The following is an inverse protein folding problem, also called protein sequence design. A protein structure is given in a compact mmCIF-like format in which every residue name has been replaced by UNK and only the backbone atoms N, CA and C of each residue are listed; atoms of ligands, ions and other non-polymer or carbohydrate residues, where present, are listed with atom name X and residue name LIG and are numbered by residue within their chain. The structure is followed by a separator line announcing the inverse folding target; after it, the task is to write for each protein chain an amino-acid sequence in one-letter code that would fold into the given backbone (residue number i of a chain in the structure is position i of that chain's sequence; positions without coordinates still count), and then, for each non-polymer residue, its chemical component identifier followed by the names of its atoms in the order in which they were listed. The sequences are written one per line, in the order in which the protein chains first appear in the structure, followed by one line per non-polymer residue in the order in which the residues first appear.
data_IF_663580216849
#
_entry.id   IF_663580216849
#
_cell.length_a   1.000
_cell.length_b   1.000
_cell.length_c   1.000
_cell.angle_alpha   90.00
_cell.angle_beta   90.00
_cell.angle_gamma   90.00
#
_symmetry.space_group_name_H-M   'P 1'
#
loop_
_entity.id
_entity.type
_entity.pdbx_description
1 polymer ?
#
# COMPACT_ATOMS: atom_id res chain seq x y z
N UNK A 1 1.12 -21.45 -0.67
CA UNK A 1 1.55 -20.56 -1.36
C UNK A 1 0.81 -19.15 -1.62
N UNK A 2 1.90 -18.31 -1.59
CA UNK A 2 1.55 -17.14 -1.43
C UNK A 2 0.60 -16.31 -2.28
N UNK A 3 -0.20 -15.33 -2.08
CA UNK A 3 -1.25 -14.83 -3.21
C UNK A 3 -0.91 -13.96 -4.28
N UNK A 4 0.69 -13.24 -3.38
CA UNK A 4 0.95 -12.11 -4.30
C UNK A 4 2.38 -12.40 -4.54
N UNK A 5 3.11 -11.48 -6.09
CA UNK A 5 4.22 -11.83 -6.17
C UNK A 5 4.84 -10.30 -6.29
N UNK A 6 5.99 -9.73 -6.42
CA UNK A 6 6.67 -8.39 -6.73
C UNK A 6 6.97 -8.70 -7.70
N UNK A 7 6.98 -7.98 -8.76
CA UNK A 7 7.64 -8.00 -10.10
C UNK A 7 7.90 -6.18 -10.78
N UNK A 8 8.69 -6.05 -11.77
CA UNK A 8 8.64 -5.06 -12.57
C UNK A 8 7.37 -5.03 -13.58
N UNK A 9 6.78 -3.36 -12.87
CA UNK A 9 5.33 -3.24 -13.66
C UNK A 9 6.26 -2.97 -15.44
N UNK A 10 7.04 -2.62 -15.59
CA UNK A 10 7.10 -2.34 -17.41
C UNK A 10 6.88 -0.43 -17.53
N UNK A 11 6.63 -0.02 -16.27
CA UNK A 11 6.09 1.63 -16.91
C UNK A 11 6.57 2.18 -15.56
N UNK A 12 6.54 1.45 -14.20
CA UNK A 12 6.86 3.13 -12.90
C UNK A 12 7.61 2.04 -11.99
N UNK A 13 8.63 1.37 -12.51
CA UNK A 13 9.29 0.40 -11.26
C UNK A 13 8.60 -0.82 -10.83
N UNK A 14 8.62 -1.35 -9.78
CA UNK A 14 8.36 -2.59 -9.53
C UNK A 14 6.69 -2.33 -8.80
N UNK A 15 6.03 -3.53 -8.71
CA UNK A 15 4.70 -3.42 -8.12
C UNK A 15 4.39 -5.17 -7.35
N UNK A 16 3.05 -5.15 -6.46
CA UNK A 16 2.76 -6.38 -6.23
C UNK A 16 1.97 -6.81 -6.99
N UNK A 17 2.10 -7.97 -7.65
CA UNK A 17 1.38 -8.47 -8.45
C UNK A 17 0.41 -10.04 -7.91
N UNK A 18 -0.88 -10.19 -8.53
CA UNK A 18 -1.74 -11.48 -7.75
C UNK A 18 -1.03 -12.92 -8.43
N UNK A 19 -0.54 -13.35 -7.75
CA UNK A 19 -0.36 -14.69 -7.70
C UNK A 19 -1.29 -15.63 -8.32
N UNK A 20 -2.93 -15.58 -7.89
CA UNK A 20 -3.65 -16.25 -7.83
C UNK A 20 -4.78 -15.35 -8.13
N UNK A 21 -6.26 -15.82 -8.42
CA UNK A 21 -7.09 -15.51 -8.15
C UNK A 21 -7.73 -14.98 -6.68
N UNK A 22 -8.09 -13.63 -6.42
CA UNK A 22 -8.59 -13.27 -5.04
C UNK A 22 -10.07 -12.89 -5.06
N UNK A 23 -10.47 -12.81 -4.23
CA UNK A 23 -11.70 -12.46 -4.35
C UNK A 23 -12.08 -11.08 -3.12
N UNK A 24 -13.25 -10.40 -3.93
CA UNK A 24 -13.33 -9.28 -3.33
C UNK A 24 -13.96 -9.73 -1.47
N UNK A 25 -13.23 -8.57 -0.97
CA UNK A 25 -12.95 -8.97 0.63
C UNK A 25 -12.16 -9.67 1.24
N UNK A 26 -11.56 -10.58 0.54
CA UNK A 26 -10.43 -11.43 0.84
C UNK A 26 -9.31 -10.70 1.33
N UNK A 27 -8.10 -11.00 2.19
CA UNK A 27 -7.37 -10.48 3.07
C UNK A 27 -6.11 -11.03 2.03
N UNK A 28 -5.38 -9.84 1.40
CA UNK A 28 -4.17 -9.82 0.83
C UNK A 28 -2.77 -10.51 1.54
N UNK A 29 -2.89 -9.12 2.23
CA UNK A 29 -1.57 -9.20 3.36
C UNK A 29 -1.68 -8.62 4.18
N UNK A 30 -1.32 -8.94 5.73
CA UNK A 30 -1.55 -8.72 7.06
C UNK A 30 0.19 -8.03 7.60
N UNK A 31 0.38 -6.31 6.74
CA UNK A 31 1.73 -6.60 6.98
C UNK A 31 1.95 -5.31 8.83
N UNK A 32 2.84 -5.90 9.09
CA UNK A 32 3.61 -5.32 10.64
C UNK A 32 4.12 -4.11 10.09
N UNK A 33 3.56 -3.16 11.05
CA UNK A 33 4.15 -1.74 11.07
C UNK A 33 5.70 -1.10 11.74
N UNK A 34 6.36 -0.40 11.44
CA UNK A 34 7.14 0.01 12.78
C UNK A 34 6.99 1.13 12.83
N UNK A 35 6.42 2.04 13.77
CA UNK A 35 6.06 3.07 14.21
C UNK A 35 7.20 3.78 14.39
N UNK A 36 6.92 4.78 13.43
CA UNK A 36 8.30 6.10 13.63
C UNK A 36 7.58 7.39 14.51
N UNK A 37 8.26 7.48 15.82
CA UNK A 37 7.32 8.76 16.35
C UNK A 37 7.83 10.12 15.03
N UNK A 38 6.94 11.29 15.81
CA UNK A 38 6.65 11.91 15.17
C UNK A 38 8.03 13.24 15.01
N UNK A 39 8.99 13.00 16.42
CA UNK A 39 10.19 13.61 16.62
C UNK A 39 11.26 12.92 15.37
N UNK A 40 11.21 11.55 14.88
CA UNK A 40 12.37 11.13 14.22
C UNK A 40 11.62 11.23 12.76
N UNK A 41 10.27 11.24 12.51
CA UNK A 41 9.96 11.27 11.60
C UNK A 41 9.92 12.44 10.39
N UNK A 42 10.27 13.97 11.21
CA UNK A 42 10.19 14.94 10.65
C UNK A 42 11.74 15.11 10.22
N UNK A 43 12.33 14.04 10.86
CA UNK A 43 14.20 14.17 9.91
C UNK A 43 13.86 13.63 8.71
N UNK A 44 13.14 12.75 8.80
CA UNK A 44 12.78 12.16 7.04
C UNK A 44 12.56 12.30 6.23
N UNK A 45 11.74 13.88 5.98
CA UNK A 45 11.17 14.62 5.20
C UNK A 45 12.26 14.58 4.01
N UNK A 46 11.99 15.04 3.02
CA UNK A 46 12.34 15.05 1.90
C UNK A 46 13.36 13.55 1.53
N UNK A 47 13.39 12.54 2.38
CA UNK A 47 14.30 11.50 2.15
C UNK A 47 13.48 10.56 1.60
N UNK A 48 14.13 9.41 0.60
CA UNK A 48 13.36 8.14 0.28
C UNK A 48 12.88 7.42 0.73
N UNK A 49 13.07 7.34 2.72
CA UNK A 49 11.87 6.54 3.29
C UNK A 49 10.46 7.40 3.08
N UNK A 50 10.55 8.84 3.55
CA UNK A 50 9.57 9.32 3.71
C UNK A 50 8.14 9.08 2.70
N UNK A 51 8.51 8.74 1.49
CA UNK A 51 7.49 8.52 0.06
C UNK A 51 7.19 6.83 0.76
N UNK A 52 7.52 6.28 1.60
CA UNK A 52 6.96 4.70 1.57
C UNK A 52 5.86 4.59 3.11
N UNK A 53 5.94 5.86 3.95
CA UNK A 53 5.56 5.69 5.44
C UNK A 53 3.71 5.95 5.52
N UNK A 54 3.09 5.13 6.17
CA UNK A 54 1.57 5.44 6.50
C UNK A 54 0.98 6.58 7.09
N UNK A 55 0.23 7.30 7.36
CA UNK A 55 -0.03 7.89 8.55
C UNK A 55 -0.72 6.86 9.84
N UNK A 56 0.03 7.63 10.68
CA UNK A 56 -0.39 6.70 12.10
C UNK A 56 -1.25 7.49 13.46
N UNK A 57 -1.89 7.86 13.05
CA UNK A 57 -1.88 9.31 14.34
C UNK A 57 -1.48 10.25 13.96
N UNK A 58 -0.62 10.94 14.67
CA UNK A 58 0.69 12.07 14.43
C UNK A 58 1.85 11.34 13.83
N UNK A 59 1.97 10.12 14.48
CA UNK A 59 3.00 9.36 13.84
C UNK A 59 3.19 9.22 12.45
N UNK A 60 4.17 8.10 12.25
CA UNK A 60 4.34 7.37 10.81
C UNK A 60 4.39 5.84 11.01
N UNK A 61 4.24 5.40 10.11
CA UNK A 61 4.21 3.82 9.96
C UNK A 61 4.81 3.20 8.97
N UNK A 62 5.86 2.66 8.95
CA UNK A 62 6.72 1.85 7.78
C UNK A 62 6.03 0.33 8.01
N UNK A 63 5.46 0.00 6.94
CA UNK A 63 4.61 -1.03 6.22
C UNK A 63 5.83 -2.12 6.15
N UNK A 64 5.81 -3.33 6.79
CA UNK A 64 6.83 -4.53 6.61
C UNK A 64 6.32 -5.33 5.42
N UNK A 65 6.56 -6.49 4.90
CA UNK A 65 6.51 -7.67 3.66
C UNK A 65 6.58 -6.58 2.95
N UNK A 66 5.15 -6.59 1.98
CA UNK A 66 5.67 -6.04 0.77
C UNK A 66 4.55 -4.77 1.01
N UNK A 67 3.87 -4.28 2.39
CA UNK A 67 2.98 -3.25 2.51
C UNK A 67 3.27 -1.46 1.89
N UNK A 68 4.44 -1.49 1.31
CA UNK A 68 5.39 -0.46 1.45
C UNK A 68 5.64 -0.07 -0.08
N UNK A 69 5.29 -1.69 -1.09
CA UNK A 69 5.37 -1.43 -2.28
C UNK A 69 4.03 -1.38 -3.29
N UNK A 70 2.97 -1.58 -2.24
CA UNK A 70 1.64 -1.48 -3.58
C UNK A 70 1.77 -0.39 -3.98
N UNK A 71 1.35 0.09 -5.43
CA UNK A 71 1.49 1.19 -6.01
C UNK A 71 0.04 2.16 -6.02
N UNK A 72 0.13 2.83 -6.58
CA UNK A 72 -0.95 4.53 -6.21
C UNK A 72 -1.81 3.97 -7.68
N UNK A 73 -2.97 3.98 -7.39
CA UNK A 73 -4.22 4.18 -8.51
C UNK A 73 -5.36 4.64 -7.65
N UNK A 74 -5.90 5.59 -8.74
CA UNK A 74 -7.41 6.31 -8.17
C UNK A 74 -8.35 5.20 -8.73
N UNK A 75 -8.49 4.36 -9.37
CA UNK A 75 -8.97 3.36 -9.82
C UNK A 75 -8.07 1.93 -9.40
N UNK A 76 -7.91 1.95 -7.66
CA UNK A 76 -7.27 0.71 -6.75
C UNK A 76 -8.24 -0.44 -7.05
N UNK A 77 -7.81 -1.40 -7.59
CA UNK A 77 -8.22 -2.81 -6.78
C UNK A 77 -8.40 -3.33 -5.49
N UNK A 78 -8.12 -2.94 -4.40
CA UNK A 78 -7.03 -3.02 -3.12
C UNK A 78 -7.61 -1.67 -2.28
N UNK A 79 -7.55 -2.10 -1.32
CA UNK A 79 -7.79 -1.33 -0.15
C UNK A 79 -6.84 -1.67 1.32
N UNK A 80 -6.63 -0.57 2.22
CA UNK A 80 -5.80 -0.77 3.41
C UNK A 80 -6.41 -0.47 4.65
N UNK A 81 -6.50 -0.74 5.86
CA UNK A 81 -6.38 -0.62 6.99
C UNK A 81 -5.56 -0.34 7.81
N UNK A 82 -5.51 0.44 8.54
CA UNK A 82 -4.67 0.62 9.85
C UNK A 82 -4.99 0.05 10.73
N UNK A 83 -4.70 -0.94 11.42
CA UNK A 83 -4.89 -1.62 12.42
C UNK A 83 -3.88 -1.44 13.87
N UNK A 84 -4.37 -0.12 14.76
CA UNK A 84 -3.45 0.22 15.41
C UNK A 84 -3.42 -0.76 16.39
N UNK A 85 -4.39 -1.56 17.16
CA UNK A 85 -4.25 -2.30 18.19
C UNK A 85 -3.29 -3.45 17.93
N UNK A 86 -3.19 -4.47 16.83
CA UNK A 86 -2.97 -5.05 16.49
C UNK A 86 -1.06 -5.01 15.87
N UNK A 87 -1.26 -3.61 15.61
CA UNK A 87 0.38 -2.80 14.95
C UNK A 87 0.84 -3.22 13.38
N UNK A 88 -0.49 -3.29 12.89
CA UNK A 88 -0.28 -3.77 11.16
C UNK A 88 -0.83 -2.68 10.30
N UNK A 89 -1.20 -3.14 9.04
CA UNK A 89 -1.84 -2.38 7.98
C UNK A 89 -2.50 -3.44 7.25
N UNK A 90 -3.18 -3.71 7.16
CA UNK A 90 -4.14 -4.50 6.68
C UNK A 90 -5.11 -4.49 4.91
N UNK A 91 -4.13 -5.30 4.38
CA UNK A 91 -4.68 -5.04 2.68
C UNK A 91 -5.55 -6.01 2.29
N UNK A 92 -6.46 -5.95 1.74
CA UNK A 92 -7.52 -6.55 1.50
C UNK A 92 -7.97 -6.25 -0.25
N UNK A 93 -8.71 -6.94 -0.58
CA UNK A 93 -8.91 -7.11 -2.11
C UNK A 93 -10.97 -6.27 -2.01
N UNK A 94 -10.49 -4.96 -2.99
CA UNK A 94 -11.81 -3.69 -2.90
C UNK A 94 -12.78 -4.76 -3.95
N UNK A 95 -12.30 -5.25 -4.80
CA UNK A 95 -13.23 -6.09 -5.76
C UNK A 95 -12.45 -7.60 -6.26
N UNK A 96 -12.83 -8.16 -6.81
CA UNK A 96 -12.01 -9.53 -7.62
C UNK A 96 -11.22 -9.02 -8.64
N UNK A 97 -10.02 -9.65 -7.56
CA UNK A 97 -8.57 -9.58 -8.59
C UNK A 97 -8.37 -11.02 -9.38
N UNK A 98 -7.67 -11.02 -10.60
CA UNK A 98 -7.62 -11.57 -11.51
C UNK A 98 -5.81 -12.20 -11.53
N UNK A 99 -5.98 -13.39 -11.24
CA UNK A 99 -3.93 -14.00 -11.36
C UNK A 99 -3.61 -13.02 -12.40
N UNK A 100 -2.50 -12.42 -12.10
CA UNK A 100 -1.10 -11.56 -12.97
C UNK A 100 -2.02 -10.16 -12.95
N UNK A 101 -2.87 -9.70 -12.59
CA UNK A 101 -3.57 -8.14 -12.23
C UNK A 101 -2.29 -7.64 -11.40
N UNK A 102 -1.78 -6.31 -11.48
CA UNK A 102 -1.38 -5.54 -10.25
C UNK A 102 -2.36 -5.35 -9.56
N UNK A 103 -1.83 -5.16 -7.89
CA UNK A 103 -2.61 -4.65 -6.70
C UNK A 103 -2.03 -3.46 -6.40
N UNK A 104 -3.32 -2.62 -6.81
CA UNK A 104 -2.94 -1.14 -6.49
C UNK A 104 -3.81 -0.60 -4.99
N UNK A 105 -3.40 0.54 -4.72
CA UNK A 105 -4.12 1.09 -3.13
C UNK A 105 -4.21 2.67 -3.96
N UNK A 106 -5.37 3.31 -3.16
CA UNK A 106 -5.45 5.05 -3.10
C UNK A 106 -4.50 5.94 -2.03
N UNK A 107 -3.19 6.13 -1.96
CA UNK A 107 -2.56 6.92 -1.18
C UNK A 107 -3.29 7.66 -0.40
N UNK A 108 -4.44 8.24 -0.87
CA UNK A 108 -4.81 8.72 -0.16
C UNK A 108 -5.78 8.17 0.94
N UNK A 109 -6.02 6.51 0.96
CA UNK A 109 -6.50 6.12 2.11
C UNK A 109 -8.02 5.57 1.54
N UNK A 110 -8.38 6.62 1.35
CA UNK A 110 -9.99 6.53 0.94
C UNK A 110 -9.98 6.23 -0.58
N UNK A 111 -10.20 4.76 -1.13
CA UNK A 111 -10.43 4.58 -2.80
C UNK A 111 -10.59 5.28 -3.40
N UNK A 112 -11.87 6.13 -2.97
CA UNK A 112 -12.59 7.15 -4.00
C UNK A 112 -12.03 8.75 -3.87
N UNK A 113 -11.30 8.55 -3.05
CA UNK A 113 -9.97 9.95 -2.80
C UNK A 113 -9.86 10.10 -4.59
N UNK A 114 -9.92 11.30 -5.17
CA UNK A 114 -9.30 11.60 -6.31
C UNK A 114 -7.89 12.83 -5.97
N UNK A 115 -7.91 12.95 -4.40
CA UNK A 115 -6.95 14.49 -4.15
C UNK A 115 -5.22 13.63 -4.93
N UNK A 116 -4.82 14.98 -5.39
CA UNK A 116 -3.53 14.74 -5.83
C UNK A 116 -2.46 14.12 -5.09
N UNK A 117 -1.51 13.21 -5.31
CA UNK A 117 -0.48 12.22 -4.73
C UNK A 117 0.33 13.49 -5.25
N UNK A 118 1.77 13.09 -4.55
CA UNK A 118 3.06 13.88 -5.09
C UNK A 118 4.02 13.80 -5.88
N UNK A 119 3.62 12.50 -6.91
CA UNK A 119 4.06 12.14 -8.18
C UNK A 119 2.76 12.29 -9.19
N UNK A 120 3.19 12.34 -10.40
CA UNK A 120 2.07 11.77 -11.86
C UNK A 120 1.45 10.69 -11.42
N UNK A 121 0.73 10.60 -11.57
CA UNK A 121 0.26 9.00 -12.11
C UNK A 121 -0.48 8.85 -13.14
N UNK A 122 0.54 7.19 -13.63
CA UNK A 122 0.51 6.35 -14.26
C UNK A 122 -0.73 5.61 -14.46
N UNK A 123 -2.12 5.79 -15.14
CA UNK A 123 -2.67 4.75 -14.72
C UNK A 123 -2.75 3.07 -15.73
#
# INVERSE_FOLDING_TARGET
MPSIVMKNTGKYGRGIFAARNIKKGEYIEVAPVIVIPKTEWKQMRGRILSNYVFRWGDDKALALGYGSLYNHSYAPNARYLTNIENQSIDFYAGEDIQEGEEITVNYNGDPKDQSPVWFEVIE
#
